data_IF_571806953295
#
_entry.id   IF_571806953295
#
_cell.length_a   1.000
_cell.length_b   1.000
_cell.length_c   1.000
_cell.angle_alpha   90.00
_cell.angle_beta   90.00
_cell.angle_gamma   90.00
#
_symmetry.space_group_name_H-M   'P 1'
#
loop_
_entity.id
_entity.type
_entity.pdbx_description
1 polymer ?
#
# COMPACT_ATOMS: atom_id res chain seq x y z
N UNK A 1 -21.45 24.15 4.75
CA UNK A 1 -20.81 23.47 3.45
C UNK A 1 -20.77 22.74 2.29
N UNK A 2 -19.99 23.00 1.24
CA UNK A 2 -19.74 23.17 -0.12
C UNK A 2 -19.86 21.66 -0.41
N UNK A 3 -20.67 21.70 -1.31
CA UNK A 3 -20.94 20.04 -2.32
C UNK A 3 -20.08 19.64 -2.49
N UNK A 4 -18.76 20.06 -3.01
CA UNK A 4 -17.40 19.82 -3.63
C UNK A 4 -16.77 19.38 -2.44
N UNK A 5 -16.41 20.24 -1.40
CA UNK A 5 -16.05 19.70 -0.33
C UNK A 5 -15.98 18.34 -0.06
N UNK A 6 -17.86 18.33 0.56
CA UNK A 6 -18.38 16.92 1.03
C UNK A 6 -17.96 15.67 -0.20
N UNK A 7 -17.96 15.79 -1.35
CA UNK A 7 -18.10 15.20 -2.51
C UNK A 7 -16.22 14.67 -2.41
N UNK A 8 -15.11 15.69 -2.20
CA UNK A 8 -13.56 14.75 -2.14
C UNK A 8 -13.57 14.22 -1.10
N UNK A 9 -14.32 13.96 0.45
CA UNK A 9 -14.19 13.45 1.35
C UNK A 9 -15.01 11.92 0.84
N UNK A 10 -16.03 12.17 0.68
CA UNK A 10 -16.60 10.70 -0.06
C UNK A 10 -15.72 10.03 -0.90
N UNK A 11 -15.02 10.39 -1.92
CA UNK A 11 -14.55 10.31 -2.54
C UNK A 11 -12.82 9.67 -2.01
N UNK A 12 -11.97 10.22 -1.54
CA UNK A 12 -10.99 10.08 -0.44
C UNK A 12 -11.19 8.89 0.24
N UNK A 13 -12.29 8.60 1.37
CA UNK A 13 -12.95 7.45 1.82
C UNK A 13 -13.12 6.60 1.12
N UNK A 14 -13.75 6.25 0.01
CA UNK A 14 -13.86 5.11 -0.74
C UNK A 14 -12.41 4.73 -1.47
N UNK A 15 -11.36 5.53 -1.49
CA UNK A 15 -10.33 5.12 -2.20
C UNK A 15 -9.64 4.32 -1.05
N UNK A 16 -9.65 5.30 0.12
CA UNK A 16 -8.83 4.35 1.43
C UNK A 16 -9.51 3.29 1.78
N UNK A 17 -10.94 2.86 1.59
CA UNK A 17 -11.46 1.60 1.67
C UNK A 17 -11.06 0.69 0.73
N UNK A 18 -10.65 1.19 -0.46
CA UNK A 18 -10.02 -0.10 -1.36
C UNK A 18 -8.60 -0.12 -1.42
N UNK A 19 -7.98 0.58 -0.73
CA UNK A 19 -6.58 0.73 -0.79
C UNK A 19 -6.68 -0.20 0.76
N UNK A 20 -7.42 -0.19 1.85
CA UNK A 20 -6.80 -1.03 2.96
C UNK A 20 -7.36 -2.36 2.90
N UNK A 21 -8.23 -2.90 1.70
CA UNK A 21 -8.85 -4.13 1.28
C UNK A 21 -7.98 -4.85 0.97
N UNK A 22 -7.11 -3.82 -0.53
CA UNK A 22 -6.48 -4.16 -1.00
C UNK A 22 -5.14 -4.73 -0.27
N UNK A 23 -4.78 -4.42 0.45
CA UNK A 23 -3.17 -3.92 1.09
C UNK A 23 -3.42 -5.09 2.39
N UNK A 24 -4.45 -5.28 3.28
CA UNK A 24 -4.75 -6.20 4.32
C UNK A 24 -4.86 -7.59 4.04
N UNK A 25 -5.34 -7.83 2.49
CA UNK A 25 -5.27 -8.95 2.14
C UNK A 25 -4.05 -9.68 1.44
N UNK A 26 -3.24 -8.71 1.05
CA UNK A 26 -2.04 -8.38 0.50
C UNK A 26 -0.58 -9.02 1.70
N UNK A 27 -1.04 -8.15 2.70
CA UNK A 27 -0.08 -7.86 3.82
C UNK A 27 1.12 -8.92 4.35
N UNK A 28 0.26 -10.21 4.23
CA UNK A 28 1.14 -11.58 4.67
C UNK A 28 1.85 -11.66 3.78
N UNK A 29 1.73 -11.39 2.08
CA UNK A 29 2.76 -11.91 1.15
C UNK A 29 3.99 -10.86 0.93
N UNK A 30 3.71 -9.38 0.94
CA UNK A 30 4.29 -8.53 1.13
C UNK A 30 5.41 -8.96 2.34
N UNK A 31 4.87 -8.98 3.52
CA UNK A 31 5.96 -9.29 4.83
C UNK A 31 6.68 -10.31 4.46
N UNK A 32 5.93 -11.03 3.60
CA UNK A 32 7.41 -12.32 3.38
C UNK A 32 8.63 -12.39 2.16
N UNK A 33 8.03 -11.24 1.54
CA UNK A 33 8.84 -10.82 0.68
C UNK A 33 10.18 -9.57 1.08
N UNK A 34 9.42 -9.07 1.93
CA UNK A 34 10.68 -8.41 2.77
C UNK A 34 11.37 -8.69 3.74
N UNK A 35 10.94 -10.09 4.21
CA UNK A 35 11.60 -10.71 5.21
C UNK A 35 12.96 -11.58 4.51
N UNK A 36 12.31 -11.94 3.20
CA UNK A 36 14.05 -12.33 2.97
C UNK A 36 14.97 -11.34 2.23
N UNK A 37 15.00 -9.90 2.21
CA UNK A 37 15.28 -8.72 2.02
C UNK A 37 16.18 -8.24 2.75
N UNK A 38 15.77 -8.38 4.29
CA UNK A 38 16.56 -8.12 5.63
C UNK A 38 16.48 -8.88 6.56
N UNK A 39 17.36 -8.52 7.10
CA UNK A 39 18.05 -9.71 8.53
C UNK A 39 17.08 -10.13 9.28
N UNK A 40 16.04 -9.35 9.75
CA UNK A 40 15.36 -8.95 11.10
C UNK A 40 13.95 -8.80 11.12
N UNK A 41 13.37 -9.71 11.99
CA UNK A 41 11.58 -9.03 11.43
C UNK A 41 11.36 -7.48 12.22
N UNK A 42 12.26 -6.99 13.20
CA UNK A 42 11.55 -5.56 13.01
C UNK A 42 12.04 -4.61 12.03
N UNK A 43 13.09 -4.33 11.15
CA UNK A 43 13.52 -3.91 10.27
C UNK A 43 12.20 -4.30 9.19
N UNK A 44 12.20 -5.82 8.97
CA UNK A 44 10.72 -6.22 7.61
C UNK A 44 9.83 -5.43 7.92
N UNK A 45 9.07 -5.29 9.25
CA UNK A 45 8.13 -4.73 9.77
C UNK A 45 8.05 -3.38 9.33
N UNK A 46 9.37 -2.59 10.02
CA UNK A 46 9.40 -0.80 9.55
C UNK A 46 9.09 -0.97 8.02
N UNK A 47 10.01 -1.71 7.16
CA UNK A 47 9.53 -1.55 5.56
C UNK A 47 8.06 -1.59 5.01
N UNK A 48 7.23 -2.54 5.62
CA UNK A 48 5.93 -3.00 5.56
C UNK A 48 5.10 -1.17 5.66
N UNK A 49 5.54 -0.75 6.80
CA UNK A 49 4.72 0.36 6.95
C UNK A 49 4.93 1.80 5.96
N UNK A 50 6.80 1.55 5.94
CA UNK A 50 6.99 2.87 4.63
C UNK A 50 6.68 2.31 3.48
N UNK A 51 6.29 1.39 2.96
CA UNK A 51 6.01 0.67 2.04
C UNK A 51 3.99 0.81 1.85
N UNK A 52 3.44 0.69 2.84
CA UNK A 52 2.11 1.11 2.84
C UNK A 52 1.97 2.31 2.59
N UNK A 53 2.46 3.59 3.02
CA UNK A 53 2.64 4.80 3.14
C UNK A 53 3.05 4.97 1.74
N UNK A 54 3.90 4.72 0.94
CA UNK A 54 4.34 4.86 -0.52
C UNK A 54 3.35 4.69 -1.34
N UNK A 55 2.84 3.45 -0.74
CA UNK A 55 1.35 2.85 -1.74
C UNK A 55 0.66 3.85 -1.22
N UNK A 56 -0.52 4.43 -0.82
CA UNK A 56 -1.13 4.83 -0.51
C UNK A 56 -0.73 6.30 -1.39
N UNK A 57 -0.23 6.87 -1.39
CA UNK A 57 0.70 7.72 -1.82
C UNK A 57 0.55 7.91 -3.57
N UNK A 58 0.86 6.73 -3.54
CA UNK A 58 0.59 6.69 -5.38
C UNK A 58 -0.44 5.77 -6.06
N UNK A 59 -1.52 5.43 -4.75
CA UNK A 59 -2.83 4.56 -5.32
C UNK A 59 -3.44 5.18 -6.18
N UNK A 60 -3.30 6.55 -6.76
CA UNK A 60 -3.65 7.15 -7.89
C UNK A 60 -3.54 6.57 -9.26
N UNK A 61 -2.40 6.25 -9.08
CA UNK A 61 -1.99 5.37 -10.32
C UNK A 61 -1.47 4.23 -10.32
N UNK A 62 -2.47 3.06 -9.64
CA UNK A 62 -2.52 2.17 -9.72
C UNK A 62 -3.88 1.74 -10.48
N UNK A 63 -3.26 0.81 -11.37
CA UNK A 63 -4.26 0.24 -12.33
C UNK A 63 -5.05 -0.68 -11.53
N UNK A 64 -6.37 -0.81 -11.14
CA UNK A 64 -7.21 -1.43 -10.76
C UNK A 64 -7.51 -3.19 -11.67
N UNK A 65 -6.93 -3.25 -13.16
CA UNK A 65 -7.09 -4.24 -13.78
C UNK A 65 -5.48 -4.83 -13.91
N UNK A 66 -4.48 -4.68 -12.76
CA UNK A 66 -3.04 -5.01 -12.50
C UNK A 66 -3.39 -5.58 -11.42
N UNK A 67 -3.02 -6.97 -11.04
CA UNK A 67 -2.50 -7.54 -9.31
C UNK A 67 -1.73 -6.56 -8.68
N UNK A 68 -2.82 -6.71 -7.47
CA UNK A 68 -2.35 -6.00 -6.20
C UNK A 68 -0.63 -5.60 -5.83
N UNK A 69 -0.72 -6.93 -5.55
CA UNK A 69 0.52 -7.73 -4.88
C UNK A 69 1.83 -7.44 -5.71
N UNK A 70 1.81 -7.81 -6.67
CA UNK A 70 3.37 -7.65 -7.27
C UNK A 70 3.36 -5.94 -7.47
N UNK A 71 2.58 -5.09 -7.76
CA UNK A 71 2.68 -3.94 -7.56
C UNK A 71 3.41 -3.28 -6.49
N UNK A 72 2.41 -3.89 -5.27
CA UNK A 72 3.45 -3.52 -3.70
C UNK A 72 4.52 -3.88 -3.41
N UNK A 73 5.02 -5.45 -3.78
CA UNK A 73 6.45 -5.66 -3.61
C UNK A 73 7.26 -5.11 -4.41
N UNK A 74 6.90 -3.95 -5.23
CA UNK A 74 7.71 -3.21 -6.47
C UNK A 74 8.58 -2.39 -5.27
N UNK A 75 7.44 -1.82 -4.43
CA UNK A 75 7.69 -0.47 -4.17
C UNK A 75 8.48 -1.03 -2.61
N UNK A 76 8.12 -1.77 -1.78
CA UNK A 76 8.66 -2.62 -1.01
C UNK A 76 10.09 -3.07 -1.21
N UNK A 77 10.52 -3.62 -2.54
CA UNK A 77 12.11 -3.48 -2.68
C UNK A 77 12.48 -2.50 -3.09
N UNK A 78 12.05 -1.21 -3.46
CA UNK A 78 12.84 0.09 -3.02
C UNK A 78 13.30 0.64 -2.19
N UNK A 79 11.92 0.34 -0.89
CA UNK A 79 12.52 0.52 0.33
C UNK A 79 13.35 -0.35 1.13
N UNK A 80 13.39 -1.64 0.90
CA UNK A 80 14.53 -2.30 1.17
C UNK A 80 16.03 -1.92 0.67
N UNK A 81 16.46 -1.30 -0.36
CA UNK A 81 17.11 -0.88 -0.82
C UNK A 81 18.70 0.16 0.32
#
# INVERSE_FOLDING_TARGET
MSPDLTRRFEDQSAAQQRFLSLFLRSEREIFRYVAVLVPNVAEAEDIVQQTALALWEKFDAFDPNQPFTPWACRFALNKAK
#
